data_IF_495035847497
#
_entry.id   IF_495035847497
#
_cell.length_a   1.000
_cell.length_b   1.000
_cell.length_c   1.000
_cell.angle_alpha   90.00
_cell.angle_beta   90.00
_cell.angle_gamma   90.00
#
_symmetry.space_group_name_H-M   'P 1'
#
loop_
_entity.id
_entity.type
_entity.pdbx_description
1 polymer ?
#
# COMPACT_ATOMS: atom_id res chain seq x y z
N UNK A 1 -11.44 18.38 17.47
CA UNK A 1 -11.04 17.59 16.41
C UNK A 1 -12.06 17.60 15.26
N UNK A 2 -11.59 18.93 14.32
CA UNK A 2 -12.79 18.89 13.00
C UNK A 2 -12.86 17.36 12.45
N UNK A 3 -13.95 17.44 11.99
CA UNK A 3 -14.70 16.75 11.10
C UNK A 3 -13.12 16.76 9.27
N UNK A 4 -12.86 15.27 9.05
CA UNK A 4 -12.44 15.68 7.36
C UNK A 4 -13.54 15.97 6.92
N UNK A 5 -13.02 16.66 5.49
CA UNK A 5 -14.06 16.37 4.62
C UNK A 5 -14.52 15.51 3.80
N UNK A 6 -15.25 15.27 3.66
CA UNK A 6 -16.20 13.97 3.11
C UNK A 6 -16.32 12.92 3.81
N UNK A 7 -16.18 12.80 5.16
CA UNK A 7 -16.49 11.78 6.61
C UNK A 7 -17.40 10.92 6.31
N UNK A 8 -18.88 11.98 6.13
CA UNK A 8 -20.27 11.33 5.66
C UNK A 8 -20.31 10.03 4.17
N UNK A 9 -19.49 10.51 3.31
CA UNK A 9 -19.12 9.72 2.00
C UNK A 9 -19.38 8.14 1.73
N UNK A 10 -19.40 7.51 1.60
CA UNK A 10 -19.81 6.28 1.33
C UNK A 10 -19.32 5.83 -0.21
N UNK A 11 -19.12 4.21 -0.32
CA UNK A 11 -18.64 4.16 -1.59
C UNK A 11 -19.91 4.23 -2.86
N UNK A 12 -21.35 4.09 -1.92
CA UNK A 12 -22.62 3.99 -2.49
C UNK A 12 -22.87 5.79 -3.49
N UNK A 13 -22.10 6.88 -2.98
CA UNK A 13 -22.03 7.81 -2.89
C UNK A 13 -21.76 8.55 -4.51
N UNK A 14 -20.39 7.67 -4.72
CA UNK A 14 -19.28 7.81 -5.47
C UNK A 14 -20.21 7.69 -7.04
N UNK A 15 -19.69 8.00 -8.42
CA UNK A 15 -19.91 7.81 -9.66
C UNK A 15 -18.87 6.59 -10.05
N UNK A 16 -18.72 5.37 -8.97
CA UNK A 16 -18.43 3.97 -9.60
C UNK A 16 -19.26 3.45 -10.78
N UNK A 17 -18.13 2.48 -11.40
CA UNK A 17 -19.01 1.75 -12.40
C UNK A 17 -20.11 0.56 -11.82
N UNK A 18 -21.00 0.40 -12.54
CA UNK A 18 -21.97 -0.46 -12.09
C UNK A 18 -21.55 -1.74 -11.57
N UNK A 19 -20.79 -2.63 -12.57
CA UNK A 19 -20.44 -3.83 -12.14
C UNK A 19 -19.35 -3.73 -11.04
N UNK A 20 -18.82 -3.17 -10.29
CA UNK A 20 -17.86 -2.79 -9.14
C UNK A 20 -18.95 -2.24 -7.66
N UNK A 21 -20.23 -2.38 -8.34
CA UNK A 21 -21.14 -1.86 -7.19
C UNK A 21 -21.57 -3.57 -6.20
N UNK A 22 -21.21 -3.59 -4.84
CA UNK A 22 -21.12 -4.84 -4.08
C UNK A 22 -19.89 -5.68 -4.00
N UNK A 23 -18.61 -5.46 -4.72
CA UNK A 23 -18.17 -6.17 -4.66
C UNK A 23 -17.01 -6.10 -3.68
N UNK A 24 -16.20 -6.54 -3.57
CA UNK A 24 -15.36 -7.02 -2.07
C UNK A 24 -14.19 -7.02 -2.71
N UNK A 25 -12.80 -5.65 -2.21
CA UNK A 25 -11.83 -6.08 -2.70
C UNK A 25 -11.01 -7.26 -2.70
N UNK A 26 -10.10 -8.09 -3.89
CA UNK A 26 -9.42 -8.97 -3.12
C UNK A 26 -8.04 -8.64 -2.19
N UNK A 27 -8.16 -9.84 -1.15
CA UNK A 27 -7.17 -10.17 -0.61
C UNK A 27 -7.61 -10.93 0.52
N UNK A 28 -6.60 -11.76 1.60
CA UNK A 28 -7.21 -12.21 2.51
C UNK A 28 -6.59 -11.02 3.74
N UNK A 29 -7.25 -11.19 4.55
CA UNK A 29 -7.11 -10.04 5.62
C UNK A 29 -5.60 -10.19 6.38
N UNK A 30 -5.21 -9.20 6.47
CA UNK A 30 -3.57 -9.13 6.93
C UNK A 30 -3.53 -9.24 8.58
N UNK A 31 -3.15 -10.62 8.91
CA UNK A 31 -3.19 -10.66 10.41
C UNK A 31 -1.44 -10.75 11.26
N UNK A 32 -1.64 -9.99 11.97
CA UNK A 32 -0.52 -9.96 12.88
C UNK A 32 -0.14 -11.41 13.59
N UNK A 33 0.08 -12.56 13.10
CA UNK A 33 0.35 -13.68 13.22
C UNK A 33 2.14 -14.23 13.62
N UNK A 34 2.37 -15.41 14.78
CA UNK A 34 3.90 -15.53 14.85
C UNK A 34 4.28 -16.20 13.33
N UNK A 35 3.72 -16.87 12.66
CA UNK A 35 4.30 -17.82 11.32
C UNK A 35 2.71 -17.24 9.93
N UNK A 36 3.80 -16.50 9.36
CA UNK A 36 3.01 -16.31 8.08
C UNK A 36 3.74 -16.79 6.75
N UNK A 37 2.70 -17.92 6.44
CA UNK A 37 3.14 -18.61 5.62
C UNK A 37 1.99 -18.74 4.03
N UNK A 38 1.34 -17.45 3.94
CA UNK A 38 0.33 -17.84 3.14
C UNK A 38 0.56 -16.59 1.86
N UNK A 39 1.63 -16.44 1.29
CA UNK A 39 1.98 -15.68 0.56
C UNK A 39 3.43 -16.66 0.42
N UNK A 40 3.27 -16.40 -1.06
CA UNK A 40 5.10 -16.94 -1.50
C UNK A 40 6.10 -16.28 -1.52
N UNK A 41 6.23 -15.41 -0.37
CA UNK A 41 7.48 -14.45 -0.20
C UNK A 41 8.72 -15.22 -0.16
N UNK A 42 9.73 -14.12 -0.12
CA UNK A 42 10.78 -14.72 0.24
C UNK A 42 11.11 -14.46 2.01
N UNK A 43 11.00 -15.10 2.65
CA UNK A 43 11.60 -15.06 4.00
C UNK A 43 13.10 -14.92 4.82
N UNK A 44 13.61 -14.38 3.56
CA UNK A 44 15.07 -13.66 4.01
C UNK A 44 15.14 -11.77 3.61
N UNK A 45 15.37 -11.32 4.75
CA UNK A 45 15.24 -10.14 5.01
C UNK A 45 16.15 -9.25 3.61
N UNK A 46 15.74 -8.04 3.63
CA UNK A 46 17.17 -7.49 2.62
C UNK A 46 18.43 -7.29 3.61
N UNK A 47 19.23 -6.99 3.05
CA UNK A 47 20.53 -7.52 3.38
C UNK A 47 20.86 -5.78 3.90
N UNK A 48 21.46 -5.26 4.40
CA UNK A 48 21.83 -3.65 4.78
C UNK A 48 22.39 -3.13 3.72
N UNK A 49 23.53 -3.74 3.42
CA UNK A 49 23.98 -3.16 1.95
C UNK A 49 23.05 -3.15 0.94
N UNK A 50 21.91 -3.88 0.82
CA UNK A 50 20.74 -3.94 -0.16
C UNK A 50 20.08 -2.73 0.09
N UNK A 51 19.78 -2.57 1.21
CA UNK A 51 19.01 -1.05 1.63
C UNK A 51 19.62 -0.19 1.72
N UNK A 52 20.66 -0.09 1.96
CA UNK A 52 21.62 1.70 2.19
C UNK A 52 21.78 1.85 0.01
N UNK A 53 21.76 0.75 -0.64
CA UNK A 53 22.06 1.30 -1.99
C UNK A 53 20.70 1.43 -2.48
N UNK A 54 19.45 0.89 -2.35
CA UNK A 54 18.17 1.19 -2.67
C UNK A 54 17.63 2.93 -2.16
N UNK A 55 18.03 3.25 -0.82
CA UNK A 55 18.10 4.21 -0.37
C UNK A 55 18.39 5.59 -0.84
N UNK A 56 19.64 5.39 -1.07
CA UNK A 56 20.41 6.62 -1.75
C UNK A 56 19.95 6.51 -3.59
N UNK A 57 20.24 5.54 -4.04
CA UNK A 57 19.33 5.54 -5.61
C UNK A 57 18.11 6.50 -5.71
N UNK A 58 17.41 5.85 -4.26
CA UNK A 58 15.94 7.25 -4.51
C UNK A 58 16.46 8.61 -3.84
N UNK A 59 17.59 9.04 -3.18
CA UNK A 59 17.82 10.06 -2.63
C UNK A 59 19.14 10.90 -4.20
N UNK A 60 19.43 10.07 -4.44
CA UNK A 60 19.96 11.08 -5.90
C UNK A 60 18.92 11.23 -7.09
N UNK A 61 17.71 10.38 -7.34
CA UNK A 61 16.86 10.24 -8.30
C UNK A 61 15.83 11.43 -7.43
N UNK A 62 15.90 11.65 -6.41
CA UNK A 62 14.66 12.88 -5.73
C UNK A 62 15.35 14.13 -6.47
N UNK A 63 16.82 14.15 -6.21
CA UNK A 63 16.98 15.90 -7.01
C UNK A 63 16.81 16.17 -7.99
N UNK A 64 16.63 15.24 -9.43
CA UNK A 64 16.44 15.43 -10.71
C UNK A 64 14.44 15.62 -10.64
N UNK A 65 13.61 15.68 -9.45
CA UNK A 65 12.25 15.66 -10.16
C UNK A 65 11.58 16.82 -10.16
N UNK A 66 12.66 18.02 -9.97
CA UNK A 66 12.35 19.29 -10.18
C UNK A 66 12.39 19.80 -11.71
N UNK A 67 12.07 18.44 -12.67
CA UNK A 67 12.75 19.31 -14.15
C UNK A 67 10.85 19.26 -14.65
#
# INVERSE_FOLDING_TARGET
MSSAPGESITVDALPIRENLRGKSAYGAPQLTVPVQLNTNENPHPPTQALIDDVAESVREAAKELHR
#
